data_IF_319081802978
#
_entry.id   IF_319081802978
#
_cell.length_a   1.000
_cell.length_b   1.000
_cell.length_c   1.000
_cell.angle_alpha   90.00
_cell.angle_beta   90.00
_cell.angle_gamma   90.00
#
_symmetry.space_group_name_H-M   'P 1'
#
loop_
_entity.id
_entity.type
_entity.pdbx_description
1 polymer ?
#
# COMPACT_ATOMS: atom_id res chain seq x y z
N UNK A 1 -42.04 -47.25 27.84
CA UNK A 1 -39.97 -47.21 27.88
C UNK A 1 -39.88 -46.09 26.94
N UNK A 2 -40.58 -45.57 25.66
CA UNK A 2 -40.54 -44.77 24.79
C UNK A 2 -40.20 -43.17 25.28
N UNK A 3 -40.94 -42.62 26.06
CA UNK A 3 -41.10 -41.05 26.49
C UNK A 3 -39.48 -40.86 27.09
N UNK A 4 -39.45 -41.67 27.96
CA UNK A 4 -37.77 -41.19 28.65
C UNK A 4 -36.55 -40.88 27.59
N UNK A 5 -36.83 -41.69 26.27
CA UNK A 5 -35.49 -41.15 25.22
C UNK A 5 -35.70 -40.29 24.72
N UNK A 6 -37.41 -39.66 24.33
CA UNK A 6 -37.74 -38.57 23.67
C UNK A 6 -36.58 -37.08 24.63
N UNK A 7 -37.26 -37.12 26.23
CA UNK A 7 -37.16 -36.17 26.95
C UNK A 7 -35.21 -36.17 27.05
N UNK A 8 -34.01 -37.21 27.23
CA UNK A 8 -32.95 -36.74 27.08
C UNK A 8 -32.18 -36.14 25.42
N UNK A 9 -33.09 -36.28 23.94
CA UNK A 9 -33.25 -35.90 23.25
C UNK A 9 -33.03 -34.40 22.91
N UNK A 10 -34.44 -34.24 23.97
CA UNK A 10 -34.68 -32.37 24.06
C UNK A 10 -33.88 -31.78 25.21
N UNK A 11 -32.92 -32.41 25.85
CA UNK A 11 -32.81 -31.94 26.95
C UNK A 11 -30.72 -31.68 26.44
N UNK A 12 -30.38 -32.40 25.30
CA UNK A 12 -29.03 -32.30 24.99
C UNK A 12 -29.04 -31.29 24.14
N UNK A 13 -29.92 -31.21 23.12
CA UNK A 13 -30.47 -29.86 22.45
C UNK A 13 -30.52 -28.71 23.35
N UNK A 14 -31.08 -28.31 24.36
CA UNK A 14 -31.04 -27.08 24.92
C UNK A 14 -30.02 -27.00 25.90
N UNK A 15 -29.41 -28.21 26.35
CA UNK A 15 -27.80 -27.88 26.87
C UNK A 15 -26.15 -27.38 25.92
N UNK A 16 -26.88 -28.15 24.64
CA UNK A 16 -26.07 -27.33 23.72
C UNK A 16 -25.92 -26.24 22.76
N UNK A 17 -27.14 -25.81 22.99
CA UNK A 17 -27.88 -24.24 22.87
C UNK A 17 -26.97 -23.44 23.83
N UNK A 18 -27.20 -23.62 25.45
CA UNK A 18 -26.36 -22.80 26.87
C UNK A 18 -24.92 -22.90 26.44
N UNK A 19 -24.61 -24.34 26.14
CA UNK A 19 -23.25 -24.21 26.23
C UNK A 19 -22.20 -23.13 24.62
N UNK A 20 -23.35 -23.17 23.78
CA UNK A 20 -23.52 -22.26 22.30
C UNK A 20 -23.59 -20.67 22.53
N UNK A 21 -24.44 -20.31 23.77
CA UNK A 21 -25.08 -18.61 24.04
C UNK A 21 -23.76 -18.76 24.94
N UNK A 22 -23.35 -19.43 25.82
CA UNK A 22 -22.39 -18.67 26.89
C UNK A 22 -21.01 -18.93 25.84
N UNK A 23 -20.79 -19.68 25.21
CA UNK A 23 -19.73 -19.35 24.29
C UNK A 23 -19.34 -18.04 23.46
N UNK A 24 -20.43 -17.72 23.05
CA UNK A 24 -20.90 -16.45 22.14
C UNK A 24 -20.68 -15.60 23.15
N UNK A 25 -21.34 -15.55 24.60
CA UNK A 25 -21.02 -14.80 25.46
C UNK A 25 -19.92 -14.11 25.57
N UNK A 26 -19.22 -15.68 25.91
CA UNK A 26 -18.01 -14.83 26.46
C UNK A 26 -16.90 -14.52 25.26
N UNK A 27 -17.07 -14.72 23.84
CA UNK A 27 -16.45 -14.46 23.08
C UNK A 27 -16.78 -12.78 22.80
N UNK A 28 -18.10 -12.40 23.15
CA UNK A 28 -18.79 -11.11 23.23
C UNK A 28 -18.22 -9.87 24.56
N UNK A 29 -18.34 -10.93 25.52
CA UNK A 29 -17.10 -10.44 26.19
C UNK A 29 -16.07 -10.29 26.53
N UNK A 30 -15.22 -11.20 25.29
CA UNK A 30 -13.57 -10.41 25.09
C UNK A 30 -13.77 -9.85 24.05
N UNK A 31 -14.25 -9.39 23.53
CA UNK A 31 -15.00 -8.25 22.64
C UNK A 31 -14.33 -7.25 23.07
N UNK A 32 -13.07 -6.69 23.07
CA UNK A 32 -12.37 -5.47 23.57
C UNK A 32 -13.11 -4.19 22.81
N UNK A 33 -13.68 -3.30 23.34
CA UNK A 33 -14.55 -2.16 22.61
C UNK A 33 -13.62 -1.33 22.16
N UNK A 34 -12.59 -1.06 23.45
CA UNK A 34 -11.17 0.12 22.96
C UNK A 34 -10.54 -0.62 21.74
N UNK A 35 -10.49 -1.69 21.85
CA UNK A 35 -9.73 -2.20 20.75
C UNK A 35 -10.40 -2.23 19.42
N UNK A 36 -11.54 -2.30 19.24
CA UNK A 36 -12.29 -1.75 17.72
C UNK A 36 -12.43 0.21 17.97
N UNK A 37 -12.47 0.80 18.64
CA UNK A 37 -12.33 1.97 18.45
C UNK A 37 -11.32 2.56 18.63
N UNK A 38 -9.67 2.10 19.10
CA UNK A 38 -9.06 2.48 18.52
C UNK A 38 -8.83 1.77 16.64
N UNK A 39 -8.93 0.52 16.40
CA UNK A 39 -8.54 0.33 15.06
C UNK A 39 -9.70 1.23 14.17
N UNK A 40 -11.14 1.52 14.61
CA UNK A 40 -11.29 2.12 13.55
C UNK A 40 -10.84 4.16 13.39
N UNK A 41 -10.62 4.97 14.67
CA UNK A 41 -9.76 6.05 14.72
C UNK A 41 -7.88 5.47 13.76
N UNK A 42 -7.57 4.97 13.82
CA UNK A 42 -6.26 4.53 13.16
C UNK A 42 -6.49 4.42 11.76
N UNK A 43 -7.85 3.04 11.15
CA UNK A 43 -7.98 3.11 10.01
C UNK A 43 -8.39 4.14 9.12
N UNK A 44 -9.14 5.53 9.89
CA UNK A 44 -9.63 6.55 9.63
C UNK A 44 -8.31 7.45 9.53
N UNK A 45 -7.74 7.73 9.76
CA UNK A 45 -6.30 8.60 10.35
C UNK A 45 -5.22 7.84 9.01
N UNK A 46 -4.98 6.56 8.79
CA UNK A 46 -4.65 6.29 8.25
C UNK A 46 -5.07 6.57 6.95
N UNK A 47 -6.35 6.42 6.10
CA UNK A 47 -6.65 6.32 4.96
C UNK A 47 -6.75 8.14 4.24
N UNK A 48 -7.30 8.55 5.42
CA UNK A 48 -6.38 10.34 4.96
C UNK A 48 -5.41 10.64 4.70
N UNK A 49 -4.53 9.91 5.26
CA UNK A 49 -2.88 10.36 5.43
C UNK A 49 -2.54 9.30 3.85
N UNK A 50 -3.33 8.28 3.63
CA UNK A 50 -2.63 7.82 2.31
C UNK A 50 -3.46 8.66 1.11
N UNK A 51 -4.76 9.21 1.33
CA UNK A 51 -5.07 10.12 0.58
C UNK A 51 -4.39 11.46 -0.07
N UNK A 52 -4.35 12.25 1.51
CA UNK A 52 -3.20 13.01 1.07
C UNK A 52 -1.84 12.84 0.41
N UNK A 53 -1.23 11.96 1.00
CA UNK A 53 0.01 11.36 0.32
C UNK A 53 -0.23 11.39 -1.28
N UNK A 54 -1.03 10.19 -1.07
CA UNK A 54 -1.54 10.81 -3.31
C UNK A 54 -1.92 11.61 -3.67
N UNK A 55 -2.09 12.67 -3.31
CA UNK A 55 -2.67 13.80 -3.53
C UNK A 55 -1.49 14.69 -3.93
N UNK A 56 -0.47 14.72 -3.20
CA UNK A 56 0.65 15.35 -2.81
C UNK A 56 1.50 14.91 -4.06
N UNK A 57 1.28 13.64 -4.14
CA UNK A 57 2.30 12.77 -5.28
C UNK A 57 2.24 13.49 -6.51
N UNK A 58 1.07 13.77 -6.45
CA UNK A 58 0.42 13.76 -8.41
C UNK A 58 0.48 15.22 -8.36
N UNK A 59 0.15 16.04 -7.02
CA UNK A 59 0.84 17.48 -7.33
C UNK A 59 2.19 18.33 -7.49
N UNK A 60 3.28 17.04 -6.67
CA UNK A 60 4.77 17.10 -6.69
C UNK A 60 4.89 17.26 -8.35
N UNK A 61 4.29 16.49 -8.97
CA UNK A 61 4.64 15.68 -10.36
C UNK A 61 5.01 17.13 -11.15
N UNK A 62 3.92 18.18 -11.20
CA UNK A 62 3.60 19.55 -12.22
C UNK A 62 4.45 20.75 -11.09
N UNK A 63 5.05 20.21 -10.04
CA UNK A 63 5.99 21.23 -9.36
C UNK A 63 4.38 21.99 -8.47
N UNK A 64 3.57 22.26 -8.10
CA UNK A 64 2.68 22.63 -6.62
C UNK A 64 3.41 22.24 -5.66
N UNK A 65 3.03 22.94 -4.73
CA UNK A 65 3.66 23.16 -3.62
C UNK A 65 2.41 23.10 -2.89
N UNK A 66 2.77 22.36 -1.31
CA UNK A 66 1.92 22.27 -0.63
C UNK A 66 0.62 23.08 -0.27
N UNK A 67 0.87 24.48 -0.52
CA UNK A 67 -0.25 25.29 -0.21
C UNK A 67 -1.61 25.25 -1.01
N UNK A 68 -1.30 24.57 -2.15
CA UNK A 68 -2.61 24.36 -2.91
C UNK A 68 -3.81 23.31 -2.35
N UNK A 69 -3.06 21.68 -1.77
CA UNK A 69 -3.61 20.70 -0.98
C UNK A 69 -4.16 21.60 0.41
N UNK A 70 -5.26 21.91 0.18
CA UNK A 70 -6.68 22.68 0.73
C UNK A 70 -7.58 21.61 1.28
N UNK A 71 -7.88 20.85 0.21
CA UNK A 71 -9.00 19.70 -0.02
C UNK A 71 -8.64 18.45 -0.58
N UNK A 72 -9.04 17.48 0.13
CA UNK A 72 -8.98 15.92 -0.27
C UNK A 72 -9.79 15.81 -0.52
N UNK A 73 -10.04 15.88 -1.81
CA UNK A 73 -11.53 15.29 -2.22
C UNK A 73 -11.72 13.57 -1.97
N UNK A 74 -12.78 13.55 -1.96
CA UNK A 74 -13.41 11.93 -1.14
C UNK A 74 -13.01 10.82 -2.42
N UNK A 75 -13.06 11.53 -3.53
CA UNK A 75 -12.88 10.63 -5.21
C UNK A 75 -11.94 10.51 -4.79
N UNK A 76 -10.74 10.89 -4.17
CA UNK A 76 -9.07 10.85 -3.51
C UNK A 76 -8.71 10.43 -2.99
N UNK A 77 -9.54 10.12 -1.96
CA UNK A 77 -9.45 9.51 -0.98
C UNK A 77 -9.68 7.79 -1.19
N UNK A 78 -10.78 7.34 -2.22
CA UNK A 78 -11.48 6.05 -2.53
C UNK A 78 -10.76 5.58 -3.70
N UNK A 79 -9.94 6.52 -4.41
CA UNK A 79 -9.27 5.96 -5.37
C UNK A 79 -7.71 5.26 -4.51
N UNK A 80 -7.30 6.11 -3.75
CA UNK A 80 -6.00 6.17 -3.07
C UNK A 80 -6.17 4.57 -1.93
N UNK A 81 -7.34 4.17 -1.12
CA UNK A 81 -7.70 2.92 -0.43
C UNK A 81 -7.81 2.37 -1.63
N UNK A 82 -8.58 2.05 -2.94
CA UNK A 82 -8.50 0.88 -4.00
C UNK A 82 -7.22 0.80 -4.07
N UNK A 83 -6.15 1.68 -4.70
CA UNK A 83 -5.09 1.54 -5.30
C UNK A 83 -4.54 0.62 -4.06
N UNK A 84 -4.27 0.98 -2.88
CA UNK A 84 -3.48 0.71 -1.86
C UNK A 84 -3.99 -1.00 -1.56
N UNK A 85 -5.09 -0.77 -1.49
CA UNK A 85 -6.03 -2.28 -1.02
C UNK A 85 -5.83 -3.10 -1.95
N UNK A 86 -5.91 -2.90 -3.15
CA UNK A 86 -5.89 -3.88 -4.70
C UNK A 86 -4.36 -4.15 -4.37
N UNK A 87 -3.32 -3.60 -3.99
CA UNK A 87 -2.12 -3.57 -4.41
C UNK A 87 -1.47 -4.83 -3.17
N UNK A 88 -2.13 -4.49 -2.16
CA UNK A 88 -1.96 -5.72 -0.93
C UNK A 88 -2.57 -7.01 -1.34
N UNK A 89 -3.75 -6.80 -1.67
CA UNK A 89 -4.10 -8.28 -2.04
C UNK A 89 -3.69 -9.04 -3.21
N UNK A 90 -3.14 -8.08 -4.46
CA UNK A 90 -2.04 -8.73 -5.13
C UNK A 90 -1.49 -9.84 -4.99
N UNK A 91 -0.34 -8.79 -3.74
CA UNK A 91 0.94 -9.15 -3.11
C UNK A 91 0.33 -10.74 -1.98
N UNK A 92 -0.56 -10.26 -0.98
CA UNK A 92 -1.07 -11.48 -0.80
C UNK A 92 -1.16 -13.27 -1.87
N UNK A 93 -1.88 -12.53 -2.69
CA UNK A 93 -2.61 -13.72 -3.59
C UNK A 93 -0.88 -14.19 -4.22
N UNK A 94 -0.10 -13.47 -4.83
CA UNK A 94 0.90 -14.05 -5.13
C UNK A 94 1.59 -14.77 -4.12
N UNK A 95 2.11 -14.16 -3.20
CA UNK A 95 2.85 -14.47 -2.04
C UNK A 95 2.20 -16.15 -1.61
N UNK A 96 0.70 -15.86 -1.85
CA UNK A 96 0.34 -17.39 -1.31
C UNK A 96 0.12 -18.40 -2.14
N UNK A 97 -0.09 -17.73 -3.79
CA UNK A 97 0.32 -19.06 -5.08
C UNK A 97 1.63 -19.31 -4.67
N UNK A 98 2.86 -18.67 -4.65
CA UNK A 98 4.32 -19.07 -4.78
C UNK A 98 4.52 -19.69 -3.66
N UNK A 99 3.98 -19.44 -2.60
CA UNK A 99 4.01 -20.30 -1.52
C UNK A 99 3.90 -22.08 -1.63
N UNK A 100 2.47 -22.21 -1.55
CA UNK A 100 1.37 -23.16 -2.15
C UNK A 100 2.19 -24.15 -3.36
N UNK A 101 2.69 -23.66 -4.55
CA UNK A 101 3.54 -24.11 -5.48
C UNK A 101 4.85 -24.92 -4.56
N UNK A 102 5.68 -23.61 -3.62
CA UNK A 102 7.29 -23.93 -3.49
C UNK A 102 6.81 -25.05 -2.29
N UNK A 103 5.42 -25.37 -1.62
CA UNK A 103 5.76 -26.39 -0.35
C UNK A 103 5.21 -27.88 -0.68
N UNK A 104 5.15 -28.07 -1.54
CA UNK A 104 4.82 -29.47 -2.15
C UNK A 104 6.53 -30.83 -2.27
N UNK A 105 7.75 -29.68 -1.68
CA UNK A 105 8.82 -30.09 -1.06
C UNK A 105 9.99 -30.54 -0.33
N UNK A 106 10.19 -31.96 0.29
CA UNK A 106 10.90 -31.65 1.87
C UNK A 106 12.16 -31.21 1.69
N UNK A 107 12.90 -30.36 0.35
CA UNK A 107 13.79 -29.90 -0.08
C UNK A 107 13.95 -28.72 0.86
N UNK A 108 15.20 -29.09 2.04
CA UNK A 108 15.57 -27.51 2.90
C UNK A 108 16.05 -26.46 1.90
N UNK A 109 16.16 -26.34 0.85
CA UNK A 109 16.91 -25.46 -0.28
C UNK A 109 15.62 -24.57 -0.46
N UNK A 110 14.54 -25.02 -0.93
CA UNK A 110 13.18 -24.46 -1.36
C UNK A 110 12.43 -24.15 0.43
N UNK A 111 12.85 -24.94 1.09
CA UNK A 111 12.23 -24.46 2.25
C UNK A 111 12.81 -23.22 2.91
N UNK A 112 14.25 -22.74 2.78
CA UNK A 112 14.56 -21.56 3.32
C UNK A 112 14.60 -19.89 2.14
N UNK A 113 14.24 -21.00 1.34
CA UNK A 113 13.55 -20.31 0.24
C UNK A 113 12.34 -19.31 0.52
N UNK A 114 11.79 -20.23 0.57
CA UNK A 114 10.12 -19.94 0.72
C UNK A 114 9.95 -18.84 2.00
N UNK A 115 10.94 -19.49 3.49
CA UNK A 115 10.86 -18.85 4.83
C UNK A 115 10.98 -17.64 4.76
N UNK A 116 12.30 -17.25 3.86
CA UNK A 116 13.22 -16.24 4.28
C UNK A 116 13.28 -15.16 2.63
N UNK A 117 13.18 -15.55 1.94
CA UNK A 117 13.56 -15.41 0.27
C UNK A 117 11.99 -14.76 -0.32
N UNK A 118 11.31 -15.49 0.01
CA UNK A 118 9.93 -15.35 -0.95
C UNK A 118 8.90 -13.62 -0.22
N UNK A 119 8.80 -13.80 0.79
CA UNK A 119 8.36 -11.96 1.34
C UNK A 119 9.18 -11.21 0.38
N UNK A 120 10.67 -11.00 0.72
CA UNK A 120 11.15 -9.97 0.10
C UNK A 120 11.17 -10.13 -1.33
N UNK A 121 10.85 -11.00 -2.26
CA UNK A 121 10.95 -11.01 -3.79
C UNK A 121 9.58 -10.28 -3.89
N UNK A 122 8.68 -11.29 -3.49
CA UNK A 122 7.24 -10.78 -3.78
C UNK A 122 6.91 -8.93 -3.66
N UNK A 123 7.52 -8.42 -2.04
CA UNK A 123 7.73 -7.38 -1.88
C UNK A 123 8.39 -6.16 -2.96
N UNK A 124 9.66 -6.88 -3.31
CA UNK A 124 10.40 -6.05 -4.35
C UNK A 124 9.99 -6.28 -5.98
N UNK A 125 9.54 -7.03 -6.45
CA UNK A 125 8.37 -7.06 -7.61
C UNK A 125 7.70 -5.77 -7.71
N UNK A 126 6.69 -5.82 -6.58
CA UNK A 126 5.57 -4.39 -6.51
C UNK A 126 6.51 -3.42 -6.29
N UNK A 127 7.28 -3.21 -5.35
CA UNK A 127 8.59 -2.13 -5.48
C UNK A 127 8.95 -1.70 -7.02
N UNK A 128 9.45 -2.67 -7.84
CA UNK A 128 9.74 -2.43 -9.45
C UNK A 128 9.34 -2.39 -10.15
N UNK A 129 7.63 -2.56 -10.04
CA UNK A 129 6.29 -2.27 -10.81
C UNK A 129 6.07 -0.78 -10.93
N UNK A 130 6.36 -0.12 -9.37
CA UNK A 130 5.83 1.30 -9.06
C UNK A 130 7.32 2.33 -9.82
N UNK A 131 8.25 2.00 -9.89
CA UNK A 131 9.06 2.93 -10.43
C UNK A 131 10.42 2.16 -10.88
N UNK A 132 10.58 1.38 -12.34
CA UNK A 132 11.28 1.12 -13.33
C UNK A 132 12.61 1.45 -13.10
N UNK A 133 12.98 2.60 -12.67
CA UNK A 133 14.43 3.20 -12.16
C UNK A 133 15.12 2.46 -11.02
N UNK A 134 14.27 1.92 -10.11
CA UNK A 134 14.70 0.89 -8.99
C UNK A 134 14.77 -0.20 -9.16
N UNK A 135 14.41 -0.83 -10.20
CA UNK A 135 14.30 -2.55 -10.57
C UNK A 135 15.66 -2.53 -10.06
N UNK A 136 17.14 -1.99 -10.65
CA UNK A 136 18.41 -2.46 -10.44
C UNK A 136 19.12 -2.36 -9.09
N UNK A 137 18.43 -1.52 -8.00
CA UNK A 137 18.94 -1.42 -6.12
C UNK A 137 17.78 -2.33 -5.92
N UNK A 138 17.13 -2.57 -6.40
CA UNK A 138 15.82 -3.62 -5.95
C UNK A 138 16.53 -5.24 -6.09
N UNK A 139 16.78 -5.36 -7.35
CA UNK A 139 17.91 -6.56 -7.86
C UNK A 139 18.89 -7.11 -7.29
N UNK A 140 19.79 -6.04 -6.65
CA UNK A 140 20.95 -6.19 -5.96
C UNK A 140 20.68 -6.18 -4.79
N UNK A 141 19.46 -5.78 -4.44
CA UNK A 141 19.56 -6.16 -2.68
C UNK A 141 18.91 -7.27 -2.31
N UNK A 142 17.88 -7.77 -3.29
CA UNK A 142 17.61 -8.81 -3.35
C UNK A 142 18.37 -9.71 -3.85
N UNK A 143 19.53 -9.57 -4.50
CA UNK A 143 20.80 -10.47 -4.38
C UNK A 143 21.68 -10.50 -3.16
N UNK A 144 21.76 -9.45 -2.73
CA UNK A 144 22.60 -9.64 -1.63
C UNK A 144 22.29 -10.27 -0.21
N UNK A 145 20.39 -10.69 0.02
CA UNK A 145 19.55 -11.07 0.46
C UNK A 145 19.72 -12.18 0.52
N UNK A 146 19.85 -12.96 -1.13
CA UNK A 146 19.79 -13.89 -1.56
C UNK A 146 21.15 -14.94 -0.52
N UNK A 147 22.17 -14.21 -1.27
CA UNK A 147 23.28 -14.87 -0.65
C UNK A 147 23.65 -14.93 1.04
N UNK A 148 23.08 -14.30 1.72
CA UNK A 148 22.93 -13.57 2.93
C UNK A 148 22.19 -14.93 3.53
N UNK A 149 21.05 -15.52 3.04
CA UNK A 149 20.43 -16.33 2.98
C UNK A 149 21.02 -17.62 3.52
N UNK A 150 21.77 -17.92 2.65
CA UNK A 150 22.43 -18.78 2.24
C UNK A 150 23.65 -19.73 2.79
N UNK A 151 24.42 -18.36 2.90
CA UNK A 151 26.06 -18.02 3.34
C UNK A 151 26.12 -18.55 5.10
N UNK A 152 25.01 -17.67 5.44
CA UNK A 152 25.23 -17.41 7.11
C UNK A 152 25.11 -19.08 8.04
N UNK A 153 24.05 -19.36 7.38
CA UNK A 153 24.36 -21.27 7.88
C UNK A 153 25.31 -21.90 7.84
N UNK A 154 26.35 -21.73 6.93
CA UNK A 154 27.38 -21.91 7.14
C UNK A 154 28.68 -21.84 8.12
N UNK A 155 28.30 -20.43 8.40
CA UNK A 155 29.37 -20.05 9.43
C UNK A 155 28.54 -20.22 10.56
N UNK A 156 27.37 -19.93 11.04
CA UNK A 156 26.36 -20.37 12.35
C UNK A 156 26.22 -22.10 12.44
N UNK A 157 26.41 -22.83 11.74
CA UNK A 157 26.27 -24.16 12.19
C UNK A 157 27.75 -24.77 11.46
N UNK A 158 28.63 -24.12 12.19
CA UNK A 158 29.89 -24.66 11.54
C UNK A 158 30.62 -26.44 11.68
N UNK A 159 30.08 -26.80 13.08
CA UNK A 159 29.81 -28.02 13.90
C UNK A 159 28.96 -29.23 13.29
N UNK A 160 28.06 -28.98 11.93
CA UNK A 160 27.09 -29.48 11.96
C UNK A 160 27.76 -29.85 10.49
N UNK A 161 27.69 -31.37 9.80
CA UNK A 161 28.49 -31.75 8.74
C UNK A 161 27.53 -31.95 7.62
N UNK A 162 27.38 -31.11 6.42
CA UNK A 162 26.42 -31.51 5.13
C UNK A 162 25.60 -29.84 5.59
N UNK A 163 25.87 -29.39 4.22
CA UNK A 163 25.32 -28.18 3.79
C UNK A 163 23.49 -28.32 3.97
N UNK A 164 22.92 -29.41 3.38
CA UNK A 164 21.68 -29.13 3.74
C UNK A 164 21.19 -29.68 5.02
N UNK A 165 21.97 -30.15 5.89
CA UNK A 165 21.79 -29.95 7.39
C UNK A 165 21.97 -29.07 8.24
N UNK A 166 23.08 -28.15 7.76
CA UNK A 166 22.24 -26.91 8.79
C UNK A 166 21.65 -26.30 7.75
N UNK A 167 20.81 -26.23 6.85
CA UNK A 167 20.05 -25.86 6.34
C UNK A 167 18.70 -25.70 7.13
N UNK A 168 18.26 -27.87 7.46
CA UNK A 168 17.51 -28.02 8.13
C UNK A 168 17.34 -27.51 9.38
N UNK A 169 18.95 -27.24 10.04
CA UNK A 169 18.74 -26.50 11.49
C UNK A 169 18.45 -25.09 11.92
N UNK A 170 18.90 -24.23 10.62
CA UNK A 170 18.35 -22.90 10.83
C UNK A 170 16.83 -22.94 10.55
N UNK A 171 16.10 -23.84 9.52
CA UNK A 171 14.78 -24.18 8.97
C UNK A 171 14.14 -24.03 10.59
N UNK A 172 14.33 -25.10 11.27
CA UNK A 172 13.89 -25.53 12.94
C UNK A 172 13.95 -24.12 14.01
N UNK A 173 15.25 -23.40 13.90
CA UNK A 173 15.59 -21.97 14.43
C UNK A 173 14.10 -20.77 14.11
N UNK A 174 14.41 -21.30 12.66
CA UNK A 174 13.23 -20.47 12.34
C UNK A 174 11.76 -20.49 12.76
N UNK A 175 11.80 -21.74 12.28
CA UNK A 175 10.17 -22.51 12.91
C UNK A 175 10.35 -21.64 14.64
N UNK A 176 11.07 -22.08 15.42
CA UNK A 176 11.18 -21.22 16.94
C UNK A 176 11.07 -20.19 17.72
N UNK A 177 11.85 -19.22 16.40
CA UNK A 177 12.92 -18.17 16.75
C UNK A 177 12.70 -16.95 15.88
N UNK A 178 12.63 -17.77 14.95
CA UNK A 178 13.04 -16.79 13.65
C UNK A 178 12.06 -15.72 12.60
N UNK A 179 12.55 -14.49 12.11
CA UNK A 179 11.28 -14.09 11.67
C UNK A 179 10.48 -14.27 10.59
N UNK A 180 9.56 -14.71 10.79
CA UNK A 180 8.35 -15.64 9.74
C UNK A 180 7.02 -14.59 9.46
N UNK A 181 6.32 -14.82 8.70
CA UNK A 181 5.08 -14.44 8.77
C UNK A 181 4.52 -14.40 9.78
N UNK A 182 4.49 -16.16 10.15
CA UNK A 182 3.81 -16.82 11.32
C UNK A 182 3.90 -16.07 12.74
N UNK A 183 5.62 -16.36 13.02
CA UNK A 183 6.02 -15.39 14.21
C UNK A 183 5.56 -13.76 13.87
N UNK A 184 6.04 -13.43 13.19
CA UNK A 184 5.32 -12.22 13.33
C UNK A 184 3.91 -11.61 13.44
N UNK A 185 2.97 -12.47 12.91
CA UNK A 185 1.40 -12.82 13.33
C UNK A 185 1.33 -12.60 14.60
N UNK A 186 2.18 -14.17 15.32
CA UNK A 186 1.85 -13.93 16.67
C UNK A 186 2.53 -12.95 17.82
N UNK A 187 3.91 -12.20 16.77
CA UNK A 187 4.10 -11.39 18.21
C UNK A 187 3.26 -10.34 17.87
N UNK A 188 2.64 -9.96 16.60
CA UNK A 188 1.23 -8.67 17.17
C UNK A 188 0.43 -9.22 18.14
N UNK A 189 -0.05 -10.52 17.92
CA UNK A 189 -0.64 -10.70 19.28
C UNK A 189 -0.33 -10.91 20.56
N UNK A 190 0.89 -10.97 20.69
CA UNK A 190 1.69 -11.12 22.23
C UNK A 190 2.15 -10.27 22.83
N UNK A 191 3.01 -9.18 21.98
CA UNK A 191 3.85 -8.52 22.42
C UNK A 191 3.48 -7.40 21.73
N UNK A 192 2.75 -6.63 22.91
CA UNK A 192 2.65 -5.05 22.74
C UNK A 192 3.28 -3.77 21.79
N UNK A 193 4.43 -4.03 22.51
CA UNK A 193 5.52 -3.02 21.46
C UNK A 193 5.70 -3.13 20.12
N UNK A 194 5.49 -4.81 19.79
CA UNK A 194 4.98 -4.59 18.40
C UNK A 194 4.13 -4.66 17.62
N UNK A 195 2.95 -4.59 18.53
CA UNK A 195 2.05 -4.02 17.87
C UNK A 195 2.03 -2.05 17.36
N UNK A 196 2.72 -1.32 18.41
CA UNK A 196 2.79 -0.20 17.62
C UNK A 196 3.77 0.10 16.99
N UNK A 197 5.23 -0.77 17.21
CA UNK A 197 5.92 -0.81 15.87
C UNK A 197 5.18 -0.61 14.01
N UNK A 198 4.63 -2.03 14.43
CA UNK A 198 3.34 -1.96 13.07
C UNK A 198 2.75 -1.06 12.83
N UNK A 199 2.26 -0.36 13.48
CA UNK A 199 1.16 1.23 13.54
C UNK A 199 2.45 2.17 12.94
N UNK A 200 3.65 2.38 13.62
CA UNK A 200 4.27 3.34 13.04
C UNK A 200 4.83 2.78 12.08
N UNK A 201 5.53 1.75 11.51
CA UNK A 201 5.10 1.05 10.09
C UNK A 201 4.73 1.64 9.04
N UNK A 202 3.26 1.14 9.23
CA UNK A 202 2.61 1.44 7.97
C UNK A 202 1.99 2.50 7.98
N UNK A 203 1.88 3.58 9.34
CA UNK A 203 1.69 5.26 9.02
C UNK A 203 2.96 5.94 8.27
N UNK A 204 3.98 5.09 8.20
CA UNK A 204 5.31 5.86 7.40
C UNK A 204 5.36 5.06 5.87
N UNK A 205 5.09 3.70 6.04
CA UNK A 205 5.15 3.22 4.58
C UNK A 205 4.47 3.09 3.55
N UNK A 206 2.84 3.11 4.05
CA UNK A 206 1.71 3.69 2.82
C UNK A 206 1.64 4.88 2.94
N UNK A 207 1.76 5.82 3.03
CA UNK A 207 1.79 6.83 3.07
C UNK A 207 2.76 7.44 1.64
N UNK A 208 3.92 7.14 1.96
CA UNK A 208 5.00 6.66 1.04
C UNK A 208 5.15 6.54 0.04
N UNK A 209 4.21 5.24 -0.37
CA UNK A 209 4.05 4.72 -1.34
C UNK A 209 2.83 5.17 -2.09
N UNK A 210 1.80 5.31 -1.37
CA UNK A 210 1.16 6.30 -2.04
C UNK A 210 1.09 7.66 -2.88
N UNK A 211 2.25 8.26 -2.09
CA UNK A 211 2.53 9.36 -2.62
C UNK A 211 3.35 8.89 -4.17
N UNK A 212 3.91 7.70 -3.86
CA UNK A 212 4.70 7.27 -5.21
C UNK A 212 3.82 6.74 -6.82
N UNK A 213 2.72 6.31 -6.08
CA UNK A 213 1.81 6.54 -7.10
C UNK A 213 1.06 7.48 -7.58
N UNK A 214 0.82 8.59 -6.56
CA UNK A 214 -0.06 9.84 -7.37
C UNK A 214 0.97 10.41 -8.04
N UNK A 215 2.32 10.57 -7.79
CA UNK A 215 3.33 10.69 -8.76
C UNK A 215 3.92 10.30 -10.09
N UNK A 216 3.21 8.62 -10.36
CA UNK A 216 3.68 7.90 -11.10
C UNK A 216 2.07 7.94 -12.30
N UNK A 217 1.15 8.36 -11.72
CA UNK A 217 -0.25 8.59 -12.52
C UNK A 217 -0.11 9.99 -13.02
N UNK A 218 0.25 11.08 -12.30
CA UNK A 218 0.80 12.22 -12.77
C UNK A 218 1.29 12.13 -14.30
N UNK A 219 2.73 11.56 -13.89
CA UNK A 219 3.35 11.28 -14.83
C UNK A 219 3.23 10.36 -16.09
N UNK A 220 2.32 9.59 -16.41
CA UNK A 220 1.45 8.79 -17.15
C UNK A 220 0.09 9.39 -17.92
N UNK A 221 -0.66 10.29 -17.03
CA UNK A 221 -1.62 10.63 -17.46
C UNK A 221 -1.51 11.81 -19.13
N UNK A 222 -1.93 11.24 -19.84
CA UNK A 222 -1.86 11.80 -21.47
C UNK A 222 -3.49 12.91 -21.75
N UNK A 223 -4.02 12.72 -20.92
CA UNK A 223 -5.30 13.20 -21.44
C UNK A 223 -5.86 14.32 -20.31
N UNK A 224 -5.86 15.95 -21.28
CA UNK A 224 -5.95 17.01 -19.98
C UNK A 224 -6.65 17.83 -20.67
N UNK A 225 -7.29 19.04 -19.69
CA UNK A 225 -7.92 19.66 -20.18
C UNK A 225 -7.49 21.24 -20.54
N UNK A 226 -7.90 21.90 -20.86
CA UNK A 226 -7.34 23.39 -21.13
C UNK A 226 -8.00 24.32 -21.27
N UNK A 227 -8.62 25.46 -21.11
CA UNK A 227 -9.09 26.51 -21.92
C UNK A 227 -8.28 27.67 -22.22
N UNK A 228 -8.67 28.84 -22.80
CA UNK A 228 -8.72 29.56 -23.56
C UNK A 228 -9.58 30.88 -22.72
N UNK A 229 -8.32 31.70 -22.46
CA UNK A 229 -8.84 32.94 -21.68
C UNK A 229 -8.20 33.89 -22.48
N UNK A 230 -8.42 35.09 -23.60
CA UNK A 230 -8.27 36.36 -23.97
C UNK A 230 -6.94 35.57 -25.37
N UNK A 231 -5.90 35.17 -25.02
CA UNK A 231 -4.90 34.84 -26.17
C UNK A 231 -3.83 33.96 -25.21
N UNK A 232 -4.29 33.61 -23.76
CA UNK A 232 -3.22 32.26 -23.12
C UNK A 232 -4.16 31.54 -22.65
N UNK A 233 -3.75 29.92 -23.10
CA UNK A 233 -3.81 28.95 -22.76
C UNK A 233 -3.65 28.89 -21.37
N UNK A 234 -4.57 27.96 -21.07
CA UNK A 234 -4.68 27.46 -19.02
C UNK A 234 -4.55 26.28 -19.14
N UNK A 235 -3.93 25.39 -18.55
CA UNK A 235 -4.09 23.85 -18.00
C UNK A 235 -4.85 23.60 -16.83
N UNK A 236 -5.77 23.12 -17.11
CA UNK A 236 -6.43 22.68 -15.61
C UNK A 236 -5.83 20.95 -15.15
N UNK A 237 -4.95 21.28 -13.81
CA UNK A 237 -4.12 20.33 -13.56
C UNK A 237 -5.25 19.75 -12.23
N UNK A 238 -5.73 20.08 -11.26
CA UNK A 238 -6.42 19.46 -10.47
C UNK A 238 -8.03 20.61 -9.98
N UNK A 239 -8.58 19.81 -9.43
CA UNK A 239 -9.92 20.57 -8.86
C UNK A 239 -9.81 20.59 -7.56
N UNK A 240 -9.89 20.95 -6.72
CA UNK A 240 -9.79 21.46 -5.10
C UNK A 240 -11.65 22.00 -5.20
N UNK A 241 -12.28 21.05 -4.49
CA UNK A 241 -13.23 21.85 -4.70
C UNK A 241 -14.15 22.73 -5.29
N UNK A 242 -14.75 23.43 -5.50
CA UNK A 242 -15.26 24.36 -6.73
C UNK A 242 -14.28 25.37 -7.28
N UNK A 243 -13.31 24.88 -6.89
CA UNK A 243 -11.84 25.81 -7.52
C UNK A 243 -11.10 25.03 -8.49
N UNK A 244 -10.44 25.35 -9.98
CA UNK A 244 -9.17 24.83 -10.33
C UNK A 244 -7.94 25.03 -10.07
N UNK A 245 -7.15 24.34 -10.22
CA UNK A 245 -5.71 24.39 -10.14
C UNK A 245 -5.57 24.92 -11.46
N UNK A 246 -4.65 25.66 -12.08
CA UNK A 246 -4.50 26.12 -13.56
C UNK A 246 -3.06 26.51 -13.44
N UNK A 247 -2.50 26.30 -14.66
CA UNK A 247 -1.21 26.75 -15.20
C UNK A 247 -1.43 27.11 -16.58
N UNK A 248 -0.22 28.25 -16.87
CA UNK A 248 -0.24 28.46 -18.32
C UNK A 248 0.11 27.49 -19.20
N UNK A 249 -0.36 27.24 -20.41
CA UNK A 249 0.45 26.04 -21.58
C UNK A 249 0.58 26.43 -22.46
N UNK A 250 1.68 25.87 -22.98
CA UNK A 250 2.35 26.41 -24.63
C UNK A 250 1.75 24.98 -25.62
N UNK A 251 0.57 25.01 -25.98
CA UNK A 251 -0.14 24.00 -27.02
C UNK A 251 1.16 23.74 -28.15
N UNK A 252 2.09 24.64 -28.54
CA UNK A 252 2.62 24.00 -29.78
C UNK A 252 4.10 23.18 -29.21
N UNK A 253 4.27 23.78 -27.82
CA UNK A 253 5.43 23.03 -27.33
C UNK A 253 5.04 21.98 -26.07
N UNK A 254 3.73 21.52 -25.78
CA UNK A 254 2.95 20.31 -24.50
C UNK A 254 4.12 21.15 -23.29
N UNK A 255 4.39 22.27 -23.23
CA UNK A 255 4.89 22.71 -21.51
C UNK A 255 3.58 23.42 -21.40
N UNK A 256 4.54 23.11 -20.09
CA UNK A 256 3.64 24.03 -18.47
C UNK A 256 4.41 24.57 -17.78
N UNK A 257 4.35 25.83 -17.63
CA UNK A 257 5.14 26.87 -16.45
C UNK A 257 4.66 26.57 -15.13
N UNK A 258 5.80 26.40 -14.60
CA UNK A 258 5.27 26.18 -12.98
C UNK A 258 4.42 27.45 -12.03
N UNK A 259 3.49 28.03 -12.91
CA UNK A 259 3.02 29.97 -12.46
C UNK A 259 1.78 29.20 -11.90
N UNK A 260 0.87 29.00 -10.95
CA UNK A 260 0.02 27.97 -10.60
C UNK A 260 -1.27 28.98 -9.77
N UNK A 261 -2.53 29.00 -9.91
CA UNK A 261 -3.32 29.89 -10.26
C UNK A 261 -4.64 29.07 -9.75
N UNK A 262 -5.26 29.73 -8.65
CA UNK A 262 -6.59 29.11 -8.43
C UNK A 262 -8.00 30.03 -9.09
N UNK A 263 -8.44 29.40 -9.50
CA UNK A 263 -9.63 29.86 -10.24
C UNK A 263 -10.81 29.18 -9.94
N UNK A 264 -12.65 30.18 -9.44
CA UNK A 264 -13.40 29.22 -9.12
C UNK A 264 -14.39 28.98 -10.42
N UNK A 265 -14.61 27.98 -10.35
CA UNK A 265 -15.35 27.24 -11.10
C UNK A 265 -17.13 28.03 -11.20
N UNK A 266 -17.22 29.36 -11.69
CA UNK A 266 -17.97 29.60 -12.31
C UNK A 266 -18.48 29.94 -13.57
N UNK A 267 -19.78 29.08 -13.90
CA UNK A 267 -20.18 28.95 -15.20
C UNK A 267 -21.14 29.68 -15.34
N UNK A 268 -22.09 30.27 -16.35
CA UNK A 268 -23.27 30.68 -16.56
C UNK A 268 -23.38 30.20 -17.99
N UNK A 269 -25.05 29.82 -18.32
CA UNK A 269 -25.35 29.40 -19.59
C UNK A 269 -24.96 30.89 -20.42
N UNK A 270 -25.45 32.01 -20.17
CA UNK A 270 -24.49 32.99 -21.06
C UNK A 270 -23.43 33.32 -21.49
N UNK A 271 -22.58 32.73 -20.76
CA UNK A 271 -20.76 32.36 -20.68
C UNK A 271 -20.05 31.65 -19.98
N UNK A 272 -20.30 30.50 -21.13
CA UNK A 272 -20.02 29.15 -20.70
C UNK A 272 -18.16 28.78 -20.07
N UNK A 273 -17.85 28.64 -19.28
CA UNK A 273 -16.77 27.92 -19.71
C UNK A 273 -16.17 26.83 -20.63
N UNK A 274 -15.64 27.49 -21.46
CA UNK A 274 -15.73 25.88 -22.76
C UNK A 274 -14.18 25.27 -22.26
N UNK A 275 -14.02 24.23 -22.07
CA UNK A 275 -13.03 23.26 -22.09
C UNK A 275 -12.83 22.28 -22.99
N UNK A 276 -11.62 22.32 -23.87
CA UNK A 276 -10.97 21.67 -24.76
C UNK A 276 -9.94 20.70 -23.74
N UNK A 277 -10.40 19.48 -24.83
CA UNK A 277 -9.48 18.20 -24.50
C UNK A 277 -8.28 17.97 -25.47
N UNK A 278 -7.20 17.93 -25.00
CA UNK A 278 -5.97 17.46 -25.76
C UNK A 278 -5.28 16.19 -25.03
N UNK A 279 -4.91 15.36 -26.20
CA UNK A 279 -4.30 13.86 -25.86
C UNK A 279 -2.52 14.11 -25.30
N UNK A 280 -1.61 14.17 -25.27
CA UNK A 280 -0.32 14.16 -25.40
C UNK A 280 -0.26 13.31 -24.98
N UNK A 281 0.87 12.20 -26.12
CA UNK A 281 0.88 10.89 -26.00
C UNK A 281 2.26 10.58 -25.11
N UNK A 282 3.47 11.53 -25.29
CA UNK A 282 4.37 11.84 -24.49
C UNK A 282 4.31 11.93 -22.79
N UNK A 283 3.39 12.53 -22.49
CA UNK A 283 2.96 13.47 -21.58
C UNK A 283 3.08 14.72 -21.22
N UNK A 284 3.47 15.45 -20.56
CA UNK A 284 3.50 17.23 -20.18
C UNK A 284 5.38 17.01 -19.98
N UNK A 285 5.77 18.12 -20.57
CA UNK A 285 6.82 18.74 -19.76
C UNK A 285 6.72 19.66 -19.42
N UNK A 286 7.57 19.52 -17.93
CA UNK A 286 7.54 20.86 -17.19
C UNK A 286 8.59 21.83 -17.05
N UNK A 287 8.49 22.95 -17.63
CA UNK A 287 9.41 23.41 -17.49
C UNK A 287 9.93 24.42 -16.23
N UNK A 288 11.02 23.23 -15.12
CA UNK A 288 11.56 23.97 -13.90
C UNK A 288 12.43 24.73 -14.08
N UNK A 289 11.97 26.23 -13.97
CA UNK A 289 13.00 27.60 -13.84
C UNK A 289 14.02 26.83 -12.69
N UNK A 290 15.20 27.37 -13.08
CA UNK A 290 16.52 26.82 -12.65
C UNK A 290 16.69 27.76 -11.63
N UNK A 291 15.59 28.32 -10.70
CA UNK A 291 15.96 30.02 -10.10
C UNK A 291 15.03 29.25 -8.44
N UNK A 292 16.29 28.30 -7.92
CA UNK A 292 15.76 28.11 -6.51
C UNK A 292 17.91 27.53 -5.89
N UNK A 293 18.38 27.39 -6.81
CA UNK A 293 19.56 26.48 -6.38
C UNK A 293 20.94 28.37 -5.89
N UNK A 294 19.78 29.24 -4.98
CA UNK A 294 20.96 29.64 -4.56
C UNK A 294 20.27 29.96 -3.31
N UNK A 295 20.74 29.12 -2.03
CA UNK A 295 21.02 29.54 -0.90
C UNK A 295 21.74 28.57 0.34
#
# INVERSE_FOLDING_TARGET
MSSRRSYRIVKRRFDGNKNFSQKIEKEIGDFNWLDTSLIIGYSTILGYLIAYSFQKGYLDYYGITNIFISQINIVNIIISITVVGTSLFYLYIAYNNLSGILSHGSNPYIQIFKERFLPFLVVGFLLGALDPEWIKIISLLLFIILITIYLVPIAKYKEIKGYGNKLKQEIKYLDEEGFTLKNVMLSVKKVPSFRIFIIVATLTVLPSLSNLFGYNQAKRETDYVYFTNERNNYLIIDRSGDNFIIAPFDVKKNLIEQKFQIIEIKSDMEKPFVYNKITIKDGLRIFKNKSGEKR
#
